data_IF_576554249729
#
_entry.id   IF_576554249729
#
_cell.length_a   1.000
_cell.length_b   1.000
_cell.length_c   1.000
_cell.angle_alpha   90.00
_cell.angle_beta   90.00
_cell.angle_gamma   90.00
#
_symmetry.space_group_name_H-M   'P 1'
#
loop_
_entity.id
_entity.type
_entity.pdbx_description
1 polymer ?
#
# COMPACT_ATOMS: atom_id res chain seq x y z
N UNK A 1 -1.88 9.52 10.20
CA UNK A 1 -1.07 9.69 9.46
C UNK A 1 -1.66 10.33 8.53
N UNK A 2 -0.64 11.28 7.82
CA UNK A 2 -1.31 11.85 6.92
C UNK A 2 -0.34 11.25 5.57
N UNK A 3 -0.97 10.83 4.59
CA UNK A 3 -0.88 10.71 3.44
C UNK A 3 -0.89 11.85 2.22
N UNK A 4 0.09 11.69 1.45
CA UNK A 4 -0.10 13.07 0.37
C UNK A 4 0.14 12.17 -1.14
N UNK A 5 0.11 12.57 -2.05
CA UNK A 5 0.28 12.53 -3.47
C UNK A 5 1.91 12.75 -3.65
N UNK A 6 2.68 11.41 -3.84
CA UNK A 6 3.78 11.39 -4.07
C UNK A 6 4.73 10.75 -3.04
N UNK A 7 4.13 10.29 -1.86
CA UNK A 7 4.23 9.21 -0.84
C UNK A 7 4.80 8.19 -0.98
N UNK A 8 5.92 7.61 -0.99
CA UNK A 8 5.95 6.47 -0.96
C UNK A 8 5.27 5.26 0.19
N UNK A 9 4.05 4.60 -0.25
CA UNK A 9 3.25 3.58 1.03
C UNK A 9 3.58 2.06 0.40
N UNK A 10 3.28 1.38 1.76
CA UNK A 10 3.65 -0.05 2.19
C UNK A 10 2.12 -0.66 2.05
N UNK A 11 1.81 -1.37 1.25
CA UNK A 11 -0.01 -1.65 1.18
C UNK A 11 -0.03 -2.85 1.12
N UNK A 12 -0.47 -3.34 2.92
CA UNK A 12 -1.02 -5.26 3.18
C UNK A 12 -2.37 -5.40 2.00
N UNK A 13 -1.57 -6.42 1.35
CA UNK A 13 -2.95 -6.88 0.41
C UNK A 13 -3.25 -8.45 0.82
N UNK A 14 -3.27 -8.41 1.85
CA UNK A 14 -3.92 -9.69 2.55
C UNK A 14 -3.16 -10.92 2.93
N UNK A 15 -3.83 -11.85 2.98
CA UNK A 15 -2.87 -13.62 3.21
C UNK A 15 -3.22 -14.27 1.66
N UNK A 16 -2.02 -14.66 1.84
CA UNK A 16 -1.92 -15.80 0.59
C UNK A 16 -0.98 -17.37 1.04
N UNK A 17 -1.45 -18.34 0.47
CA UNK A 17 -0.93 -19.53 0.81
C UNK A 17 0.11 -19.95 0.03
N UNK A 18 1.26 -20.47 1.22
CA UNK A 18 3.29 -20.55 0.91
C UNK A 18 2.21 -21.76 0.28
N UNK A 19 2.97 -22.34 -1.35
CA UNK A 19 2.82 -23.61 -2.13
C UNK A 19 1.67 -23.85 -1.93
N UNK A 20 0.74 -23.09 -1.92
CA UNK A 20 -0.87 -24.32 -2.12
C UNK A 20 -1.28 -24.81 -0.70
N UNK A 21 -0.50 -24.44 0.60
CA UNK A 21 -0.72 -25.26 1.47
C UNK A 21 -2.15 -24.33 2.53
N UNK A 22 -2.86 -24.44 2.48
CA UNK A 22 -3.82 -23.44 3.21
C UNK A 22 -3.67 -23.53 5.15
N UNK A 23 -2.45 -24.62 5.33
CA UNK A 23 -1.87 -24.09 6.99
C UNK A 23 -0.66 -23.25 7.10
N UNK A 24 -0.19 -22.86 5.67
CA UNK A 24 0.85 -22.18 5.97
C UNK A 24 0.27 -20.72 4.80
N UNK A 25 0.24 -19.34 5.59
CA UNK A 25 -0.52 -18.29 5.33
C UNK A 25 0.67 -17.01 5.30
N UNK A 26 0.78 -16.37 4.56
CA UNK A 26 1.57 -15.24 4.89
C UNK A 26 0.96 -14.17 4.36
N UNK A 27 1.06 -13.11 4.99
CA UNK A 27 0.76 -11.62 4.91
C UNK A 27 1.46 -11.21 3.97
N UNK A 28 1.03 -10.29 2.35
CA UNK A 28 1.88 -9.90 1.29
C UNK A 28 1.84 -8.32 1.72
N UNK A 29 2.65 -7.75 1.28
CA UNK A 29 2.86 -6.22 1.38
C UNK A 29 3.25 -5.89 -0.09
N UNK A 30 3.04 -4.76 -0.28
CA UNK A 30 4.17 -4.21 -1.85
C UNK A 30 3.51 -2.92 -1.65
N UNK A 31 4.99 -2.02 -2.02
CA UNK A 31 5.33 -0.45 -1.94
C UNK A 31 4.46 -0.08 -3.60
N UNK A 32 4.17 0.89 -3.12
CA UNK A 32 3.78 1.84 -4.28
C UNK A 32 3.61 2.98 -3.99
N UNK A 33 3.75 4.22 -5.25
CA UNK A 33 3.48 5.30 -5.10
C UNK A 33 1.91 6.19 -4.93
N UNK A 34 1.59 6.69 -4.37
CA UNK A 34 -0.15 7.72 -4.04
C UNK A 34 0.29 8.60 -5.43
N UNK A 35 -0.93 8.20 -5.90
CA UNK A 35 -0.91 9.20 -7.18
C UNK A 35 -1.88 9.94 -7.51
N UNK A 36 -3.23 9.48 -6.48
CA UNK A 36 -4.57 10.69 -6.27
C UNK A 36 -4.92 10.01 -4.69
N UNK A 37 -5.71 11.08 -4.48
CA UNK A 37 -6.33 11.27 -3.07
C UNK A 37 -7.76 11.07 -2.89
N UNK A 38 -8.81 10.25 -3.04
CA UNK A 38 -10.19 10.30 -3.33
C UNK A 38 -11.15 10.10 -1.89
N UNK A 39 -12.12 10.21 -1.71
CA UNK A 39 -13.05 10.06 -0.85
C UNK A 39 -13.03 10.84 0.71
N UNK A 40 -12.25 11.98 0.50
CA UNK A 40 -11.44 12.97 1.33
C UNK A 40 -10.71 12.03 2.42
N UNK A 41 -9.60 11.65 2.07
CA UNK A 41 -8.47 10.64 2.09
C UNK A 41 -9.02 9.13 2.90
N UNK A 42 -9.94 8.96 2.33
CA UNK A 42 -10.56 7.54 2.61
C UNK A 42 -9.69 6.55 1.66
N UNK A 43 -9.38 6.99 0.30
CA UNK A 43 -9.19 6.26 -0.36
C UNK A 43 -8.07 6.96 -1.21
N UNK A 44 -6.82 5.87 -1.72
CA UNK A 44 -6.14 6.47 -2.40
C UNK A 44 -5.72 5.42 -3.58
N UNK A 45 -5.57 6.43 -5.01
CA UNK A 45 -4.60 5.69 -6.46
C UNK A 45 -3.80 5.43 -6.06
N UNK A 46 -2.70 3.98 -5.85
CA UNK A 46 -1.73 3.84 -5.74
C UNK A 46 -1.12 3.03 -6.51
N UNK A 47 0.39 3.34 -6.87
CA UNK A 47 0.83 2.76 -8.52
C UNK A 47 1.96 2.22 -7.53
N UNK A 48 1.19 0.79 -8.23
CA UNK A 48 2.55 -0.74 -7.83
C UNK A 48 3.81 -0.33 -8.16
N UNK A 49 4.75 -0.35 -7.26
CA UNK A 49 5.90 -0.37 -8.10
C UNK A 49 6.52 -2.11 -8.90
N UNK A 50 6.12 -2.90 -8.23
CA UNK A 50 6.28 -4.65 -8.95
C UNK A 50 5.60 -4.96 -9.81
N UNK A 51 4.67 -4.73 -10.22
CA UNK A 51 3.84 -4.74 -11.72
C UNK A 51 3.36 -3.69 -12.21
N UNK A 52 3.71 -2.20 -11.89
CA UNK A 52 3.41 -1.48 -12.71
C UNK A 52 1.84 -1.06 -12.39
N UNK A 53 0.83 -1.28 -12.21
CA UNK A 53 -0.61 -1.39 -11.86
C UNK A 53 -0.76 -0.21 -10.95
N UNK A 54 -1.96 0.34 -11.05
CA UNK A 54 -2.62 1.16 -10.31
C UNK A 54 -3.65 0.49 -9.70
N UNK A 55 -4.22 0.89 -8.39
CA UNK A 55 -5.18 0.28 -7.68
C UNK A 55 -5.83 1.30 -6.96
N UNK A 56 -6.68 1.11 -6.46
CA UNK A 56 -7.47 2.04 -5.35
C UNK A 56 -7.81 1.29 -4.20
N UNK A 57 -6.72 1.92 -3.29
CA UNK A 57 -6.70 1.52 -2.14
C UNK A 57 -7.08 2.36 -0.90
N UNK A 58 -7.85 1.18 0.30
CA UNK A 58 -8.15 1.73 1.51
C UNK A 58 -7.26 2.14 2.41
N UNK A 59 -7.16 3.18 3.04
CA UNK A 59 -6.48 4.16 3.56
C UNK A 59 -6.08 3.02 5.19
N UNK A 60 -6.92 2.23 5.19
CA UNK A 60 -7.02 1.10 6.26
C UNK A 60 -5.66 0.17 6.06
N UNK A 61 -5.43 -0.14 4.95
CA UNK A 61 -4.52 -1.63 4.15
C UNK A 61 -3.30 -0.46 4.07
N UNK A 62 -3.19 0.51 4.34
CA UNK A 62 -1.58 1.11 4.25
C UNK A 62 -1.00 1.36 5.28
N UNK A 63 0.11 0.50 5.43
CA UNK A 63 1.10 0.35 6.72
C UNK A 63 2.07 1.24 7.11
N UNK A 64 2.45 1.68 5.80
CA UNK A 64 4.02 2.57 6.18
C UNK A 64 3.98 3.68 5.08
N UNK A 65 4.23 4.96 5.56
CA UNK A 65 4.46 6.06 4.57
C UNK A 65 5.81 6.36 4.46
N UNK A 66 6.72 6.89 3.70
CA UNK A 66 7.12 7.41 3.68
C UNK A 66 7.19 8.84 2.59
N UNK A 67 7.80 9.81 3.07
CA UNK A 67 7.51 11.06 2.72
C UNK A 67 8.37 11.56 1.84
N UNK A 68 8.61 12.85 1.12
CA UNK A 68 9.40 13.04 0.23
C UNK A 68 10.73 13.58 0.63
N UNK A 69 10.93 13.42 2.18
CA UNK A 69 12.29 14.08 2.46
C UNK A 69 12.41 12.45 2.99
N UNK A 70 12.25 11.75 2.54
CA UNK A 70 12.19 10.01 3.79
C UNK A 70 12.19 9.95 4.90
N UNK A 71 11.20 10.78 5.60
CA UNK A 71 10.83 10.47 6.48
C UNK A 71 9.60 9.33 6.30
N UNK A 72 9.71 8.83 7.48
CA UNK A 72 8.79 7.03 7.78
C UNK A 72 7.94 7.26 8.55
N UNK A 73 6.34 7.39 8.36
CA UNK A 73 5.29 7.93 9.42
C UNK A 73 4.55 6.29 9.15
N UNK A 74 4.41 5.64 10.27
CA UNK A 74 4.24 3.91 10.38
C UNK A 74 2.95 4.19 11.14
#
# INVERSE_FOLDING_TARGET
MNINVGNLVRVNLGFFSVEGDPLKCERKYAWGLVKEIRREGERFMVHFIEDGREYLIKRFDIKTVVTDDGQILS
#
